data_IF_316195668915
#
_entry.id   IF_316195668915
#
_cell.length_a   1.000
_cell.length_b   1.000
_cell.length_c   1.000
_cell.angle_alpha   90.00
_cell.angle_beta   90.00
_cell.angle_gamma   90.00
#
_symmetry.space_group_name_H-M   'P 1'
#
loop_
_entity.id
_entity.type
_entity.pdbx_description
1 polymer ?
#
# COMPACT_ATOMS: atom_id res chain seq x y z
N UNK A 1 -1.53 -26.79 22.10
CA UNK A 1 -0.58 -25.58 22.64
C UNK A 1 -0.88 -24.70 21.98
N UNK A 2 -1.35 -23.65 22.92
CA UNK A 2 -1.90 -22.23 22.02
C UNK A 2 -1.26 -21.44 21.50
N UNK A 3 -0.82 -21.09 20.86
CA UNK A 3 -0.22 -19.86 20.04
C UNK A 3 -0.70 -18.21 21.00
N UNK A 4 0.44 -17.37 21.43
CA UNK A 4 0.65 -16.35 21.34
C UNK A 4 -0.01 -15.48 20.62
N UNK A 5 -1.12 -14.60 20.84
CA UNK A 5 -1.32 -13.44 19.95
C UNK A 5 -0.27 -12.57 19.14
N UNK A 6 -0.77 -12.02 17.90
CA UNK A 6 0.29 -11.23 17.25
C UNK A 6 0.59 -10.32 17.82
N UNK A 7 0.11 -9.55 18.60
CA UNK A 7 0.74 -8.46 19.18
C UNK A 7 1.79 -8.81 20.42
N UNK A 8 1.64 -9.92 20.86
CA UNK A 8 2.78 -10.83 21.80
C UNK A 8 3.66 -11.32 20.90
N UNK A 9 3.84 -11.62 19.66
CA UNK A 9 4.76 -12.42 18.54
C UNK A 9 5.36 -11.58 17.76
N UNK A 10 4.91 -10.88 17.52
CA UNK A 10 5.54 -9.42 16.65
C UNK A 10 5.92 -7.79 17.13
N UNK A 11 7.36 -7.50 16.83
CA UNK A 11 7.62 -6.43 17.20
C UNK A 11 6.85 -5.15 16.52
N UNK A 12 6.31 -4.17 17.36
CA UNK A 12 5.93 -2.85 15.99
C UNK A 12 7.08 -2.43 15.97
N UNK A 13 7.17 -2.07 14.27
CA UNK A 13 8.44 -1.04 14.03
C UNK A 13 8.00 0.40 13.72
N UNK A 14 8.98 1.24 13.98
CA UNK A 14 9.17 2.86 13.93
C UNK A 14 8.22 3.00 12.10
N UNK A 15 6.91 3.43 12.02
CA UNK A 15 6.46 3.75 10.75
C UNK A 15 6.66 5.22 10.43
N UNK A 16 6.78 5.62 9.18
CA UNK A 16 7.19 6.74 9.07
C UNK A 16 7.21 6.91 7.33
N UNK A 17 6.47 7.73 6.75
CA UNK A 17 6.17 8.11 5.63
C UNK A 17 8.06 8.21 5.19
N UNK A 18 8.01 7.72 3.48
CA UNK A 18 9.39 8.11 2.91
C UNK A 18 9.68 8.69 3.06
N UNK A 19 10.78 10.13 3.23
CA UNK A 19 11.39 11.04 2.81
C UNK A 19 11.64 11.83 1.44
N UNK A 20 10.55 12.87 1.01
CA UNK A 20 10.73 13.47 0.02
C UNK A 20 12.65 13.53 -0.78
N UNK A 21 12.98 13.70 -1.97
CA UNK A 21 13.88 13.96 -2.02
C UNK A 21 13.95 13.99 -3.91
N UNK A 22 14.37 15.28 -4.13
CA UNK A 22 14.28 15.65 -5.82
C UNK A 22 13.14 15.96 -6.23
N UNK A 23 12.53 16.24 -5.44
CA UNK A 23 11.21 17.69 -5.89
C UNK A 23 9.86 16.26 -5.35
N UNK A 24 10.38 15.62 -4.66
CA UNK A 24 9.58 14.16 -4.86
C UNK A 24 9.04 14.28 -2.79
N UNK A 25 7.31 14.58 -3.11
CA UNK A 25 7.03 14.68 -1.97
C UNK A 25 5.90 13.62 -1.39
N UNK A 26 5.73 12.90 -0.29
CA UNK A 26 5.13 11.60 0.03
C UNK A 26 3.82 12.08 1.51
N UNK A 27 2.91 11.68 0.73
CA UNK A 27 1.77 11.69 2.07
C UNK A 27 0.82 10.94 1.88
N UNK A 28 -0.30 11.08 2.99
CA UNK A 28 -1.08 9.30 2.42
C UNK A 28 -2.18 10.30 1.69
N UNK A 29 -2.78 9.46 0.97
CA UNK A 29 -3.98 9.61 0.01
C UNK A 29 -5.49 10.19 0.66
N UNK A 30 -5.93 11.26 0.02
CA UNK A 30 -7.03 11.53 0.34
C UNK A 30 -8.25 11.23 -1.37
N UNK A 31 -9.55 10.94 -0.84
CA UNK A 31 -10.52 10.82 -2.11
C UNK A 31 -10.26 11.92 -3.06
N UNK A 32 -9.56 13.26 -2.84
CA UNK A 32 -9.50 13.99 -3.85
C UNK A 32 -8.41 13.36 -4.89
N UNK A 33 -7.47 12.10 -4.65
CA UNK A 33 -6.44 11.95 -4.92
C UNK A 33 -6.69 10.79 -6.59
N UNK A 34 -7.80 10.24 -5.93
CA UNK A 34 -8.46 9.37 -7.15
C UNK A 34 -8.07 9.25 -8.50
N UNK A 35 -8.48 10.72 -9.09
CA UNK A 35 -8.15 10.99 -10.50
C UNK A 35 -6.13 10.70 -10.82
N UNK A 36 -5.66 11.41 -9.58
CA UNK A 36 -4.22 11.23 -9.87
C UNK A 36 -3.59 9.95 -9.92
N UNK A 37 -3.90 8.99 -8.85
CA UNK A 37 -4.02 7.68 -9.07
C UNK A 37 -4.15 6.77 -9.73
N UNK A 38 -5.46 6.99 -10.46
CA UNK A 38 -5.74 6.36 -11.75
C UNK A 38 -5.29 6.33 -13.23
N UNK A 39 -4.45 8.11 -12.83
CA UNK A 39 -3.71 8.53 -14.18
C UNK A 39 -2.13 7.17 -13.66
N UNK A 40 -1.66 7.35 -12.95
CA UNK A 40 -0.25 6.26 -12.17
C UNK A 40 -1.02 4.96 -12.81
N UNK A 41 -2.50 4.53 -12.74
CA UNK A 41 -2.62 3.23 -12.46
C UNK A 41 -2.76 2.43 -13.82
N UNK A 42 -3.37 2.94 -14.49
CA UNK A 42 -3.71 3.48 -16.11
C UNK A 42 -2.22 2.98 -16.87
N UNK A 43 -0.93 4.37 -16.23
CA UNK A 43 0.45 3.69 -17.38
C UNK A 43 1.06 2.27 -16.76
N UNK A 44 0.76 2.10 -15.40
CA UNK A 44 1.37 0.69 -14.97
C UNK A 44 0.54 -0.05 -15.71
N UNK A 45 -1.01 0.15 -15.72
CA UNK A 45 -1.82 -1.18 -16.71
C UNK A 45 -1.28 -1.55 -18.09
N UNK A 46 -1.18 -0.54 -18.58
CA UNK A 46 -0.42 -0.18 -20.09
C UNK A 46 1.01 -0.77 -20.86
N UNK A 47 1.27 -0.64 -19.61
CA UNK A 47 3.21 -1.20 -19.83
C UNK A 47 3.25 -2.52 -19.09
N UNK A 48 2.25 -2.81 -18.07
CA UNK A 48 2.86 -4.32 -17.18
C UNK A 48 1.30 -5.54 -17.74
N UNK A 49 0.52 -5.09 -17.88
CA UNK A 49 -0.92 -5.71 -18.46
C UNK A 49 -1.60 -5.20 -18.85
N UNK A 50 -1.42 -4.73 -20.30
CA UNK A 50 -3.12 -3.76 -21.08
C UNK A 50 -4.08 -4.90 -21.68
N UNK A 51 -4.16 -5.96 -21.53
CA UNK A 51 -5.55 -6.45 -21.39
C UNK A 51 -6.47 -5.89 -20.38
N UNK A 52 -5.36 -5.95 -19.40
CA UNK A 52 -6.47 -5.54 -18.01
C UNK A 52 -6.44 -3.89 -17.17
N UNK A 53 -7.07 -3.32 -17.96
CA UNK A 53 -6.85 -1.53 -17.46
C UNK A 53 -7.56 -1.26 -16.34
N UNK A 54 -6.91 -1.03 -15.10
CA UNK A 54 -7.65 -0.38 -13.55
C UNK A 54 -8.88 0.72 -14.15
N UNK A 55 -9.41 0.94 -13.75
CA UNK A 55 -10.81 1.87 -13.87
C UNK A 55 -11.10 2.73 -12.62
N UNK A 56 -11.42 3.70 -12.57
CA UNK A 56 -12.03 4.44 -11.32
C UNK A 56 -13.09 3.83 -10.42
N UNK A 57 -13.58 3.17 -10.76
CA UNK A 57 -14.49 2.49 -10.01
C UNK A 57 -13.98 1.29 -8.51
N UNK A 58 -12.86 0.62 -9.43
CA UNK A 58 -12.11 0.20 -8.53
C UNK A 58 -11.12 0.69 -7.74
N UNK A 59 -10.88 1.60 -7.98
CA UNK A 59 -10.24 2.55 -6.87
C UNK A 59 -10.59 3.51 -5.65
N UNK A 60 -12.13 3.52 -6.01
CA UNK A 60 -13.58 4.13 -5.32
C UNK A 60 -13.72 2.88 -4.22
N UNK A 61 -13.83 2.41 -4.76
CA UNK A 61 -13.97 1.01 -3.62
C UNK A 61 -13.17 0.67 -2.84
N UNK A 62 -11.70 0.80 -3.59
CA UNK A 62 -10.45 -0.30 -2.37
C UNK A 62 -10.56 1.40 -1.37
N UNK A 63 -10.70 2.53 -1.37
CA UNK A 63 -10.73 3.56 -0.64
C UNK A 63 -11.96 3.89 0.37
N UNK A 64 -13.03 3.42 -0.09
CA UNK A 64 -14.57 3.23 0.46
C UNK A 64 -14.50 2.19 1.41
N UNK A 65 -13.67 1.30 1.58
CA UNK A 65 -13.51 0.12 2.71
C UNK A 65 -13.48 0.60 3.48
N UNK A 66 -14.19 0.05 4.81
CA UNK A 66 -14.40 0.34 6.58
C UNK A 66 -13.14 -0.10 7.00
N UNK A 67 -12.40 -0.92 6.60
CA UNK A 67 -11.15 -1.31 7.11
C UNK A 67 -10.47 -0.29 6.48
N UNK A 68 -10.10 0.25 6.19
CA UNK A 68 -8.87 1.45 5.26
C UNK A 68 -9.13 2.28 5.94
N UNK A 69 -7.60 2.77 6.21
CA UNK A 69 -7.87 4.36 7.36
C UNK A 69 -6.80 4.81 6.37
N UNK A 70 -7.51 5.84 5.24
CA UNK A 70 -6.32 6.32 4.05
C UNK A 70 -5.34 7.43 4.80
N UNK A 71 -5.83 7.71 5.85
CA UNK A 71 -4.20 8.60 6.75
C UNK A 71 -3.45 7.69 7.16
N UNK A 72 -3.50 6.38 7.23
CA UNK A 72 -2.50 5.49 7.81
C UNK A 72 -2.03 4.38 7.10
N UNK A 73 -2.78 4.01 6.30
CA UNK A 73 -2.76 3.05 5.56
C UNK A 73 -2.67 3.38 3.93
N UNK A 74 -2.07 4.51 3.23
CA UNK A 74 -1.68 4.43 2.07
C UNK A 74 -0.38 5.70 2.48
N UNK A 75 0.56 5.41 1.29
CA UNK A 75 1.21 6.55 1.18
C UNK A 75 1.35 6.85 -0.77
N UNK A 76 1.21 8.33 -0.93
CA UNK A 76 1.66 8.39 -2.43
C UNK A 76 2.95 9.73 -2.54
N UNK A 77 3.99 9.08 -3.63
CA UNK A 77 4.48 10.22 -4.25
C UNK A 77 4.03 11.07 -5.21
N UNK A 78 4.48 12.15 -4.93
CA UNK A 78 3.37 13.61 -5.62
C UNK A 78 5.19 13.82 -6.45
N UNK A 79 5.10 14.78 -7.65
CA UNK A 79 6.22 15.29 -8.31
C UNK A 79 5.54 16.83 -7.38
N UNK A 80 6.45 17.86 -8.15
CA UNK A 80 6.49 19.22 -7.81
C UNK A 80 4.59 19.53 -9.12
N UNK A 81 4.72 18.86 -9.90
CA UNK A 81 3.28 19.49 -10.46
C UNK A 81 1.97 18.72 -9.92
N UNK A 82 1.95 18.02 -8.68
CA UNK A 82 1.24 17.33 -8.32
C UNK A 82 0.72 15.83 -8.98
N UNK A 83 1.53 15.55 -9.83
CA UNK A 83 0.95 14.32 -10.56
C UNK A 83 2.10 13.30 -9.91
N UNK A 84 0.91 12.47 -9.68
CA UNK A 84 1.50 10.36 -8.53
C UNK A 84 2.27 9.84 -9.22
N UNK A 85 3.81 9.57 -8.81
CA UNK A 85 4.50 8.82 -9.30
C UNK A 85 4.52 7.34 -9.10
N UNK A 86 3.86 7.47 -7.83
CA UNK A 86 3.90 5.61 -7.24
C UNK A 86 3.13 5.81 -5.76
N UNK A 87 2.32 4.64 -5.79
CA UNK A 87 1.52 4.73 -4.60
C UNK A 87 1.40 3.54 -4.15
N UNK A 88 0.86 3.61 -2.52
CA UNK A 88 0.71 2.35 -1.79
C UNK A 88 -0.08 2.11 -1.28
N UNK A 89 -1.15 0.72 -1.22
CA UNK A 89 -1.71 0.67 0.04
C UNK A 89 -1.60 -0.84 1.16
N UNK A 90 -1.58 -0.27 2.28
CA UNK A 90 -2.00 -1.25 3.10
C UNK A 90 -3.42 -1.73 3.84
N UNK A 91 -3.68 -3.66 3.59
CA UNK A 91 -4.90 -3.70 3.82
C UNK A 91 -4.90 -4.87 4.35
N UNK A 92 -6.01 -4.75 5.55
CA UNK A 92 -6.27 -6.64 6.04
C UNK A 92 -7.77 -6.47 5.81
N UNK A 93 -8.36 -7.42 4.56
CA UNK A 93 -8.97 -8.00 4.69
C UNK A 93 -9.86 -8.71 5.91
N UNK A 94 -11.38 -8.42 6.33
CA UNK A 94 -11.79 -9.04 7.51
C UNK A 94 -12.46 -10.14 6.85
N UNK A 95 -12.57 -11.01 8.48
CA UNK A 95 -12.98 -12.52 8.08
C UNK A 95 -12.39 -13.26 7.98
N UNK A 96 -11.04 -13.29 7.69
CA UNK A 96 -9.75 -14.09 7.73
C UNK A 96 -10.07 -15.44 9.18
N UNK A 97 -9.82 -16.46 8.69
CA UNK A 97 -10.09 -17.92 9.76
C UNK A 97 -8.78 -18.45 9.61
N UNK A 98 -7.91 -18.55 8.63
CA UNK A 98 -6.74 -19.45 8.53
C UNK A 98 -5.32 -18.88 8.87
N UNK A 99 -5.33 -17.19 8.90
CA UNK A 99 -4.11 -16.24 8.88
C UNK A 99 -4.89 -15.19 8.88
N UNK A 100 -3.56 -14.10 9.25
CA UNK A 100 -3.88 -12.76 9.39
C UNK A 100 -3.44 -12.17 7.85
N UNK A 101 -3.76 -11.85 6.85
CA UNK A 101 -2.93 -11.45 5.68
C UNK A 101 -2.82 -9.69 5.71
N UNK A 102 -1.68 -9.29 5.91
CA UNK A 102 -1.60 -7.51 5.72
C UNK A 102 -1.25 -7.80 3.88
N UNK A 103 -2.02 -7.24 2.94
CA UNK A 103 -1.80 -7.13 1.68
C UNK A 103 -1.42 -5.62 1.18
N UNK A 104 -0.27 -5.52 0.72
CA UNK A 104 0.69 -4.80 0.05
C UNK A 104 0.43 -4.27 -1.55
N UNK A 105 -0.20 -3.36 -1.85
CA UNK A 105 -0.82 -3.07 -3.18
C UNK A 105 -0.19 -1.58 -3.67
N UNK A 106 0.11 -1.28 -5.05
CA UNK A 106 -0.04 -0.51 -5.41
C UNK A 106 1.49 -0.50 -6.68
N UNK A 107 1.69 0.34 -6.86
CA UNK A 107 2.99 0.28 -7.59
C UNK A 107 3.44 2.11 -8.18
N UNK A 108 4.26 1.77 -8.97
CA UNK A 108 5.39 2.67 -9.44
C UNK A 108 5.03 3.31 -10.81
N UNK A 109 5.05 4.16 -11.21
CA UNK A 109 4.86 4.76 -12.50
C UNK A 109 5.89 4.03 -13.62
N UNK A 110 5.27 3.27 -14.35
CA UNK A 110 6.57 3.17 -15.11
C UNK A 110 7.42 4.54 -15.48
N UNK A 111 7.63 5.65 -16.25
CA UNK A 111 8.25 6.48 -16.79
C UNK A 111 9.04 7.20 -15.57
N UNK A 112 8.62 6.24 -14.33
CA UNK A 112 9.92 6.73 -12.63
C UNK A 112 10.48 5.62 -12.62
N UNK A 113 10.01 4.38 -12.57
CA UNK A 113 10.87 3.36 -12.40
C UNK A 113 12.60 3.75 -12.52
N UNK A 114 13.30 2.88 -11.50
CA UNK A 114 14.42 3.31 -11.33
C UNK A 114 15.42 4.26 -10.94
N UNK A 115 14.12 4.93 -9.96
CA UNK A 115 14.69 6.07 -9.11
C UNK A 115 14.79 5.54 -7.63
N UNK A 116 14.56 4.58 -7.23
CA UNK A 116 14.33 3.85 -6.11
C UNK A 116 12.59 4.24 -5.28
N UNK A 117 12.04 4.74 -6.01
CA UNK A 117 10.88 4.78 -5.86
C UNK A 117 9.87 3.62 -5.14
N UNK A 118 10.03 2.46 -5.62
CA UNK A 118 9.40 1.25 -4.94
C UNK A 118 10.22 0.89 -3.75
N UNK A 119 11.10 1.46 -3.97
CA UNK A 119 12.10 0.43 -2.32
C UNK A 119 11.31 0.97 -1.44
N UNK A 120 11.56 2.47 -1.63
CA UNK A 120 11.04 3.30 -0.04
C UNK A 120 10.00 3.01 -0.22
N UNK A 121 8.94 3.06 -0.98
CA UNK A 121 7.41 2.69 -0.61
C UNK A 121 7.52 1.14 0.01
N UNK A 122 7.58 0.09 -0.71
CA UNK A 122 7.96 -1.04 -0.17
C UNK A 122 8.34 -1.49 1.42
N UNK A 123 9.37 -0.33 1.79
CA UNK A 123 10.11 -0.27 3.39
C UNK A 123 8.69 0.50 4.01
N UNK A 124 8.01 1.33 3.71
CA UNK A 124 7.08 2.44 4.21
C UNK A 124 5.88 0.93 4.42
N UNK A 125 5.44 0.05 3.19
CA UNK A 125 4.41 -1.03 3.60
C UNK A 125 4.39 -2.39 4.30
N UNK A 126 6.12 -2.40 4.34
CA UNK A 126 6.15 -3.48 5.35
C UNK A 126 6.30 -3.01 6.61
N UNK A 127 6.98 -1.63 7.29
CA UNK A 127 6.65 -1.59 8.12
C UNK A 127 5.16 -0.71 8.87
N UNK A 128 4.20 -0.89 8.08
CA UNK A 128 2.50 -0.08 8.39
C UNK A 128 2.18 -1.78 8.54
N UNK A 129 2.61 -2.64 7.83
CA UNK A 129 1.66 -4.16 7.93
C UNK A 129 2.38 -4.77 8.99
N UNK A 130 3.48 -4.60 9.38
CA UNK A 130 4.20 -4.90 10.46
C UNK A 130 3.39 -4.41 11.29
N UNK A 131 3.27 -3.46 11.95
CA UNK A 131 2.27 -2.21 13.12
C UNK A 131 0.80 -3.21 13.20
N UNK A 132 0.43 -3.20 11.95
CA UNK A 132 -0.82 -4.02 12.08
C UNK A 132 -0.84 -5.07 12.55
N UNK A 133 -0.01 -5.93 12.33
CA UNK A 133 0.05 -7.61 12.85
C UNK A 133 0.30 -7.50 14.40
N UNK A 134 1.16 -6.70 14.33
CA UNK A 134 2.13 -6.22 15.89
C UNK A 134 0.44 -5.58 16.79
N UNK A 135 -0.49 -5.30 16.55
CA UNK A 135 -1.41 -5.04 17.31
C UNK A 135 -2.50 -5.32 16.61
N UNK A 136 -2.30 -6.83 16.18
CA UNK A 136 -3.40 -7.89 16.31
C UNK A 136 -3.52 -9.00 17.57
N UNK A 137 -5.15 -9.17 17.79
CA UNK A 137 -5.24 -9.83 19.17
C UNK A 137 -5.24 -11.33 18.89
N UNK A 138 -5.38 -11.40 17.36
CA UNK A 138 -5.27 -12.84 16.34
C UNK A 138 -4.64 -13.94 16.66
N UNK A 139 -4.75 -14.94 17.25
CA UNK A 139 -3.50 -16.10 17.32
C UNK A 139 -3.36 -16.94 16.03
N UNK A 140 -3.74 -16.50 14.99
CA UNK A 140 -3.28 -16.97 13.88
C UNK A 140 -1.70 -16.75 13.20
N UNK A 141 -1.41 -17.33 12.37
CA UNK A 141 0.07 -16.79 11.61
C UNK A 141 -0.44 -15.48 10.80
N UNK A 142 0.65 -14.91 10.78
CA UNK A 142 0.77 -13.31 10.37
C UNK A 142 1.23 -13.26 8.98
N UNK A 143 0.82 -12.55 7.71
CA UNK A 143 1.62 -12.60 6.36
C UNK A 143 1.60 -11.50 6.03
N UNK A 144 2.78 -10.79 5.65
CA UNK A 144 2.83 -9.73 4.59
C UNK A 144 2.48 -9.93 2.98
N UNK A 145 2.04 -9.75 2.41
CA UNK A 145 1.47 -10.18 0.85
C UNK A 145 1.67 -8.86 -0.03
N UNK A 146 2.28 -9.17 -1.46
CA UNK A 146 2.17 -8.83 -1.83
C UNK A 146 2.31 -9.68 -3.79
N UNK A 147 1.47 -9.19 -5.01
CA UNK A 147 1.48 -9.45 -5.72
C UNK A 147 2.32 -9.05 -6.98
N UNK A 148 2.78 -9.90 -7.82
CA UNK A 148 3.51 -8.73 -8.85
C UNK A 148 3.28 -9.90 -9.94
N UNK A 149 2.91 -9.20 -10.89
CA UNK A 149 2.15 -9.93 -12.57
C UNK A 149 3.84 -10.38 -13.22
N UNK A 150 3.55 -11.29 -14.27
CA UNK A 150 4.66 -12.15 -14.67
C UNK A 150 4.33 -11.87 -16.35
#
# INVERSE_FOLDING_TARGET
MDQLPLRERVTAPDVALPTGDGGVTWRAATEADIDAILDCEQEISAADHPHYMTIREELEEDFEHSYVDLARDTAVAFDADGRVLAWGLVLEPPGQETLVREILAGGVRPSERGRGLGRVLLQWQLARGTERLAASDRTLPGWLMTFVDK
#
